data_IF_644787586095
#
_entry.id   IF_644787586095
#
_cell.length_a   1.000
_cell.length_b   1.000
_cell.length_c   1.000
_cell.angle_alpha   90.00
_cell.angle_beta   90.00
_cell.angle_gamma   90.00
#
_symmetry.space_group_name_H-M   'P 1'
#
loop_
_entity.id
_entity.type
_entity.pdbx_description
1 polymer ?
#
# COMPACT_ATOMS: atom_id res chain seq x y z
N UNK A 1 -13.25 36.06 36.24
CA UNK A 1 -13.28 34.63 35.26
C UNK A 1 -12.62 34.85 34.14
N UNK A 2 -11.19 34.86 33.67
CA UNK A 2 -10.86 35.24 32.67
C UNK A 2 -10.30 33.47 32.14
N UNK A 3 -11.06 33.52 31.30
CA UNK A 3 -10.73 31.71 30.51
C UNK A 3 -10.09 31.72 29.56
N UNK A 4 -8.73 31.33 29.09
CA UNK A 4 -7.01 31.40 28.32
C UNK A 4 -7.61 29.66 28.16
N UNK A 5 -7.87 30.00 26.56
CA UNK A 5 -8.05 28.82 25.91
C UNK A 5 -6.20 27.84 26.01
N UNK A 6 -5.93 27.05 26.86
CA UNK A 6 -4.40 26.54 26.50
C UNK A 6 -4.45 25.86 25.42
N UNK A 7 -3.58 26.33 24.30
CA UNK A 7 -2.87 26.13 23.15
C UNK A 7 -1.90 25.32 23.49
N UNK A 8 -2.04 23.80 24.02
CA UNK A 8 -1.06 22.74 24.36
C UNK A 8 -1.30 21.62 23.79
N UNK A 9 -2.00 21.37 22.82
CA UNK A 9 -2.61 19.79 22.19
C UNK A 9 -1.78 19.83 20.69
N UNK A 10 -0.28 20.07 21.03
CA UNK A 10 0.63 20.18 20.08
C UNK A 10 1.41 18.67 20.41
N UNK A 11 0.72 17.55 19.90
CA UNK A 11 1.37 16.60 20.05
C UNK A 11 2.13 16.67 18.48
N UNK A 12 3.18 16.44 18.82
CA UNK A 12 4.65 16.90 17.32
C UNK A 12 3.79 15.43 16.64
N UNK A 13 3.35 15.78 15.15
CA UNK A 13 3.06 15.03 14.10
C UNK A 13 3.56 13.52 14.08
N UNK A 14 5.15 14.21 14.02
CA UNK A 14 5.72 12.55 14.34
C UNK A 14 5.50 11.81 16.07
N UNK A 15 5.06 12.02 17.01
CA UNK A 15 4.86 11.07 17.84
C UNK A 15 3.69 10.85 17.92
N UNK A 16 2.59 11.08 17.03
CA UNK A 16 1.48 10.50 16.98
C UNK A 16 1.90 9.47 15.79
N UNK A 17 2.66 9.70 14.61
CA UNK A 17 3.06 8.79 13.86
C UNK A 17 3.76 7.46 14.42
N UNK A 18 4.59 7.59 15.57
CA UNK A 18 5.46 6.28 16.78
C UNK A 18 4.24 5.95 17.08
N UNK A 19 3.64 6.13 17.98
CA UNK A 19 2.77 5.44 18.72
C UNK A 19 1.77 5.01 17.74
N UNK A 20 0.72 5.32 16.73
CA UNK A 20 0.64 4.52 15.61
C UNK A 20 1.44 3.49 15.49
N UNK A 21 2.52 3.18 14.93
CA UNK A 21 3.48 2.34 14.43
C UNK A 21 4.05 1.81 15.75
N UNK A 22 3.52 1.79 16.72
CA UNK A 22 3.93 0.85 18.07
C UNK A 22 2.08 -0.11 17.96
N UNK A 23 1.45 0.56 17.73
CA UNK A 23 0.40 -0.52 18.23
C UNK A 23 0.00 -1.47 16.97
N UNK A 24 0.42 -1.86 16.15
CA UNK A 24 0.29 -2.43 14.80
C UNK A 24 1.27 -3.93 15.49
N UNK A 25 0.03 -4.83 15.74
CA UNK A 25 0.88 -6.10 16.19
C UNK A 25 1.77 -7.04 14.93
N UNK A 26 3.22 -6.22 14.86
CA UNK A 26 4.03 -7.57 14.05
C UNK A 26 4.15 -7.55 12.61
N UNK A 27 4.44 -6.30 11.87
CA UNK A 27 5.39 -6.08 10.72
C UNK A 27 5.89 -7.17 10.54
N UNK A 28 5.66 -8.78 10.29
CA UNK A 28 6.67 -9.58 10.27
C UNK A 28 6.47 -10.63 9.04
N UNK A 29 5.54 -10.42 8.32
CA UNK A 29 4.90 -10.94 7.06
C UNK A 29 4.45 -10.88 6.05
N UNK A 30 4.67 -9.64 5.64
CA UNK A 30 4.69 -8.89 4.31
C UNK A 30 5.78 -8.28 3.58
N UNK A 31 6.60 -9.88 3.33
CA UNK A 31 7.60 -9.76 2.23
C UNK A 31 7.75 -9.83 0.72
N UNK A 32 6.19 -10.10 0.73
CA UNK A 32 6.00 -9.90 -0.88
C UNK A 32 5.05 -8.90 -1.01
N UNK A 33 4.67 -8.78 -2.60
CA UNK A 33 3.50 -7.81 -2.75
C UNK A 33 2.27 -8.50 -3.12
N UNK A 34 2.34 -9.26 -2.88
CA UNK A 34 1.10 -10.42 -2.83
C UNK A 34 0.41 -10.27 -1.18
N UNK A 35 1.40 -10.41 -0.36
CA UNK A 35 1.13 -10.74 1.31
C UNK A 35 1.00 -9.05 1.39
N UNK A 36 1.32 -8.13 0.81
CA UNK A 36 0.95 -6.51 1.05
C UNK A 36 -0.38 -6.21 0.73
N UNK A 37 -0.87 -6.71 -0.84
CA UNK A 37 -2.06 -6.82 -1.21
C UNK A 37 -3.02 -7.53 0.12
N UNK A 38 -3.11 -8.60 0.45
CA UNK A 38 -3.95 -10.02 1.56
C UNK A 38 -3.90 -8.43 2.32
N UNK A 39 -2.89 -7.78 3.20
CA UNK A 39 -2.93 -7.30 3.94
C UNK A 39 -3.62 -5.94 4.20
N UNK A 40 -3.70 -4.86 2.70
CA UNK A 40 -4.49 -4.45 2.61
C UNK A 40 -6.19 -3.92 2.64
N UNK A 41 -6.65 -5.41 1.38
CA UNK A 41 -8.10 -5.97 1.66
C UNK A 41 -8.18 -6.42 3.10
N UNK A 42 -7.57 -7.09 3.97
CA UNK A 42 -7.87 -7.59 5.40
C UNK A 42 -8.36 -6.43 6.34
N UNK A 43 -7.32 -5.25 5.94
CA UNK A 43 -7.13 -4.25 6.64
C UNK A 43 -8.53 -3.32 6.41
N UNK A 44 -9.10 -3.06 5.39
CA UNK A 44 -9.88 -2.10 4.75
C UNK A 44 -11.68 -3.15 5.13
N UNK A 45 -11.64 -4.12 4.49
CA UNK A 45 -12.63 -5.36 5.11
C UNK A 45 -12.81 -5.18 6.58
N UNK A 46 -11.95 -5.06 7.19
CA UNK A 46 -12.29 -4.92 8.56
C UNK A 46 -12.97 -2.90 9.43
N UNK A 47 -12.12 -2.16 8.66
CA UNK A 47 -12.51 -0.55 8.69
C UNK A 47 -13.98 -0.42 8.15
N UNK A 48 -14.64 -1.13 6.86
CA UNK A 48 -16.00 -1.37 6.16
C UNK A 48 -16.72 -2.02 7.06
N UNK A 49 -16.33 -3.22 7.74
CA UNK A 49 -17.60 -3.87 8.44
C UNK A 49 -17.82 -3.00 9.97
N UNK A 50 -16.99 -1.90 10.14
CA UNK A 50 -17.11 -1.29 11.68
C UNK A 50 -18.00 -0.60 11.63
N UNK A 51 -19.64 -0.78 11.82
CA UNK A 51 -20.87 -0.13 12.23
C UNK A 51 -20.86 1.63 12.50
N UNK A 52 -19.79 1.95 13.02
CA UNK A 52 -19.11 3.80 13.15
C UNK A 52 -18.82 3.91 11.96
N UNK A 53 -17.81 3.21 11.17
CA UNK A 53 -17.89 4.01 9.92
C UNK A 53 -19.03 4.65 8.77
N UNK A 54 -18.97 5.78 8.71
CA UNK A 54 -19.34 7.00 7.99
C UNK A 54 -19.47 6.24 6.50
N UNK A 55 -21.01 6.41 5.66
CA UNK A 55 -20.49 6.16 4.06
C UNK A 55 -19.86 6.95 3.60
N UNK A 56 -19.49 8.13 3.84
CA UNK A 56 -18.21 9.62 3.43
C UNK A 56 -17.23 8.01 3.24
N UNK A 57 -16.42 8.10 4.33
CA UNK A 57 -15.22 7.39 5.12
C UNK A 57 -15.61 5.94 3.97
N UNK A 58 -16.42 5.04 4.34
CA UNK A 58 -16.46 3.51 3.50
C UNK A 58 -16.21 4.27 2.11
N UNK A 59 -16.72 5.11 1.34
CA UNK A 59 -16.06 5.73 -0.14
C UNK A 59 -14.85 6.12 -0.13
N UNK A 60 -14.16 6.71 0.88
CA UNK A 60 -12.97 7.13 0.65
C UNK A 60 -12.08 5.52 0.74
N UNK A 61 -12.36 4.97 1.58
CA UNK A 61 -11.93 3.88 2.46
C UNK A 61 -11.73 2.98 1.30
N UNK A 62 -12.53 2.50 0.07
CA UNK A 62 -12.81 2.35 -1.21
C UNK A 62 -11.68 2.06 -2.50
N UNK A 63 -12.40 4.05 -2.40
CA UNK A 63 -11.00 4.68 -3.65
C UNK A 63 -9.54 4.05 -3.60
N UNK A 64 -9.32 4.31 -1.68
CA UNK A 64 -7.63 4.36 -1.91
C UNK A 64 -7.60 3.11 -1.49
N UNK A 65 -7.98 2.18 -1.33
CA UNK A 65 -8.03 0.76 -1.95
C UNK A 65 -8.01 0.39 -3.40
N UNK A 66 -8.66 0.74 -3.95
CA UNK A 66 -8.72 0.43 -5.68
C UNK A 66 -7.03 1.53 -6.15
N UNK A 67 -6.60 2.38 -5.67
CA UNK A 67 -5.41 2.91 -5.69
C UNK A 67 -4.64 2.57 -5.53
N UNK A 68 -4.19 1.79 -4.37
CA UNK A 68 -3.20 0.94 -3.57
C UNK A 68 -3.03 -0.18 -4.32
N UNK A 69 -4.04 -1.00 -5.13
CA UNK A 69 -4.15 -2.18 -5.68
C UNK A 69 -4.07 -2.27 -7.02
N UNK A 70 -4.36 -1.18 -7.40
CA UNK A 70 -4.05 -0.45 -8.97
C UNK A 70 -2.26 -0.68 -9.19
N UNK A 71 -1.68 0.51 -8.54
CA UNK A 71 0.32 0.30 -8.47
C UNK A 71 0.32 -1.04 -8.29
N UNK A 72 0.02 -1.45 -7.13
CA UNK A 72 0.69 -2.82 -6.56
C UNK A 72 0.47 -3.49 -8.41
N UNK A 73 -0.68 -4.00 -8.91
CA UNK A 73 -0.65 -4.36 -10.00
C UNK A 73 -0.06 -4.30 -10.79
N UNK A 74 -0.06 -2.70 -11.40
CA UNK A 74 0.77 -2.45 -12.34
C UNK A 74 2.49 -2.56 -12.10
N UNK A 75 3.14 -2.70 -11.13
CA UNK A 75 4.43 -2.94 -10.42
C UNK A 75 4.76 -4.36 -10.19
N UNK A 76 3.49 -5.20 -10.61
CA UNK A 76 4.01 -6.71 -11.15
C UNK A 76 3.91 -7.03 -12.12
N UNK A 77 3.29 -6.28 -13.08
CA UNK A 77 2.86 -6.52 -14.54
C UNK A 77 4.60 -6.20 -15.19
N UNK A 78 5.06 -4.84 -14.60
CA UNK A 78 6.61 -4.70 -14.94
C UNK A 78 7.44 -5.23 -14.78
N UNK A 79 7.35 -5.99 -13.33
CA UNK A 79 8.39 -7.11 -13.32
C UNK A 79 7.96 -8.07 -14.10
N UNK A 80 7.14 -8.66 -14.17
CA UNK A 80 6.60 -9.92 -15.36
C UNK A 80 7.24 -9.56 -16.84
N UNK A 81 7.09 -8.11 -16.90
CA UNK A 81 7.30 -7.66 -18.79
C UNK A 81 8.96 -7.46 -18.85
N UNK A 82 9.45 -6.95 -17.82
CA UNK A 82 11.11 -7.11 -17.57
C UNK A 82 11.96 -8.45 -17.57
N UNK A 83 11.03 -9.78 -16.64
CA UNK A 83 11.28 -10.66 -16.26
C UNK A 83 11.46 -11.52 -17.84
N UNK A 84 10.26 -11.04 -19.24
CA UNK A 84 10.11 -11.93 -20.03
C UNK A 84 10.71 -11.61 -20.75
N UNK A 85 11.17 -10.19 -20.97
CA UNK A 85 11.90 -8.91 -21.93
C UNK A 85 13.62 -9.54 -22.23
N UNK A 86 13.81 -10.23 -20.12
CA UNK A 86 15.25 -11.04 -20.09
C UNK A 86 15.36 -12.52 -21.12
N UNK A 87 14.37 -13.12 -21.43
CA UNK A 87 14.19 -14.24 -21.90
C UNK A 87 14.47 -14.08 -23.35
N UNK A 88 14.28 -13.39 -24.40
CA UNK A 88 14.70 -13.29 -25.18
C UNK A 88 15.92 -13.28 -25.34
N UNK A 89 16.98 -14.71 -25.93
CA UNK A 89 18.12 -14.63 -26.27
C UNK A 89 18.57 -13.77 -27.55
N UNK A 90 19.37 -12.85 -27.66
CA UNK A 90 20.17 -12.74 -28.70
C UNK A 90 19.85 -13.25 -30.12
N UNK A 91 19.24 -13.88 -31.00
CA UNK A 91 19.07 -14.33 -32.16
C UNK A 91 20.54 -13.69 -32.73
N UNK A 92 21.63 -13.59 -32.24
CA UNK A 92 22.72 -13.64 -33.17
C UNK A 92 22.43 -13.67 -34.38
N UNK A 93 23.22 -12.65 -35.60
CA UNK A 93 23.04 -12.33 -37.08
C UNK A 93 23.68 -14.16 -37.50
N UNK A 94 22.36 -14.45 -38.45
CA UNK A 94 22.65 -15.38 -39.16
C UNK A 94 23.48 -15.24 -40.54
N UNK A 95 25.14 -16.35 -39.99
CA UNK A 95 25.74 -16.08 -40.91
C UNK A 95 25.02 -16.58 -41.91
N UNK A 96 25.28 -15.57 -43.48
CA UNK A 96 25.20 -15.75 -44.55
C UNK A 96 26.48 -16.50 -45.20
N UNK A 97 26.28 -17.98 -45.78
CA UNK A 97 27.26 -18.41 -46.36
C UNK A 97 27.08 -19.71 -46.87
N UNK A 98 27.14 -20.27 -48.35
CA UNK A 98 27.80 -19.47 -49.26
C UNK A 98 26.83 -19.29 -50.17
#
# INVERSE_FOLDING_TARGET
MTWYPSRDDYLSRRDATTRIAAVTPREKAALTFEDRGRAAIRASSRYLADPSTSLEDAQAAIKLLRLALSDVIMVAEEAVRERSGRLLPDRGPRSESP
#
